data_IF_042738218103
#
_entry.id   IF_042738218103
#
_cell.length_a   1.000
_cell.length_b   1.000
_cell.length_c   1.000
_cell.angle_alpha   90.00
_cell.angle_beta   90.00
_cell.angle_gamma   90.00
#
_symmetry.space_group_name_H-M   'P 1'
#
loop_
_entity.id
_entity.type
_entity.pdbx_description
1 polymer ?
#
# COMPACT_ATOMS: atom_id res chain seq x y z
N UNK A 1 -5.11 23.82 0.26
CA UNK A 1 -6.00 23.96 0.99
C UNK A 1 -6.08 22.84 2.03
N UNK A 2 -6.32 23.66 3.54
CA UNK A 2 -6.22 22.33 4.50
C UNK A 2 -7.31 23.28 5.29
N UNK A 3 -8.17 21.93 6.39
CA UNK A 3 -9.06 22.30 7.38
C UNK A 3 -8.57 22.75 8.36
N UNK A 4 -9.04 23.74 9.24
CA UNK A 4 -8.57 24.35 10.43
C UNK A 4 -8.82 23.61 11.47
N UNK A 5 -9.42 22.43 11.72
CA UNK A 5 -9.94 21.62 12.93
C UNK A 5 -9.77 20.53 12.34
N UNK A 6 -10.23 19.86 11.56
CA UNK A 6 -9.96 18.70 10.47
C UNK A 6 -8.73 17.45 9.85
N UNK A 7 -8.49 17.00 9.87
CA UNK A 7 -7.33 16.57 8.78
C UNK A 7 -7.45 16.25 7.55
N UNK A 8 -8.18 17.47 7.06
CA UNK A 8 -8.56 17.54 5.51
C UNK A 8 -7.63 18.27 4.65
N UNK A 9 -6.95 18.03 3.75
CA UNK A 9 -5.81 18.55 3.03
C UNK A 9 -6.75 18.12 1.55
N UNK A 10 -6.26 19.67 0.77
CA UNK A 10 -6.25 19.40 -1.05
C UNK A 10 -5.92 19.73 -1.72
N UNK A 11 -5.04 19.70 -2.82
CA UNK A 11 -4.16 19.99 -3.62
C UNK A 11 -4.51 19.86 -4.66
N UNK A 12 -4.16 21.05 -5.85
CA UNK A 12 -4.61 21.44 -7.25
C UNK A 12 -4.06 21.11 -8.72
N UNK A 13 -2.86 19.56 -7.51
CA UNK A 13 -2.06 19.09 -8.67
C UNK A 13 -1.65 17.60 -8.25
N UNK A 14 -1.02 16.91 -9.12
CA UNK A 14 -1.21 15.54 -8.75
C UNK A 14 0.02 15.16 -8.74
N UNK A 15 0.13 14.72 -6.72
CA UNK A 15 1.57 14.71 -6.68
C UNK A 15 1.86 12.68 -6.35
N UNK A 16 1.17 12.00 -7.02
CA UNK A 16 1.14 10.79 -7.81
C UNK A 16 1.91 11.12 -9.00
N UNK A 17 2.27 11.96 -9.96
CA UNK A 17 3.20 11.58 -11.00
C UNK A 17 4.38 11.69 -10.88
N UNK A 18 4.84 11.69 -11.68
CA UNK A 18 6.80 11.47 -11.63
C UNK A 18 7.11 13.19 -12.06
N UNK A 19 6.17 13.95 -12.47
CA UNK A 19 6.34 15.15 -12.86
C UNK A 19 5.90 16.18 -11.80
N UNK A 20 5.77 15.76 -10.58
CA UNK A 20 5.54 17.01 -9.28
C UNK A 20 6.82 16.53 -8.81
N UNK A 21 7.60 17.51 -8.14
CA UNK A 21 9.20 17.69 -7.49
C UNK A 21 8.50 17.35 -6.10
N UNK A 22 9.04 16.39 -5.56
CA UNK A 22 8.98 15.68 -3.78
C UNK A 22 7.11 15.41 -3.98
N UNK A 23 6.37 14.69 -4.97
CA UNK A 23 5.07 14.51 -4.54
C UNK A 23 5.10 13.25 -3.76
N UNK A 24 6.03 12.36 -3.69
CA UNK A 24 6.36 11.15 -3.23
C UNK A 24 6.57 11.37 -1.54
N UNK A 25 7.41 12.67 -1.57
CA UNK A 25 7.12 13.12 0.13
C UNK A 25 6.13 13.38 0.56
N UNK A 26 5.65 14.15 -0.45
CA UNK A 26 4.32 14.75 0.06
C UNK A 26 3.19 13.53 0.88
N UNK A 27 3.06 12.12 -0.31
CA UNK A 27 2.02 11.10 -0.37
C UNK A 27 2.79 10.82 1.67
N UNK A 28 4.01 10.54 1.55
CA UNK A 28 4.77 10.13 2.25
C UNK A 28 3.97 10.76 3.93
N UNK A 29 4.34 12.26 4.00
CA UNK A 29 4.01 12.85 4.95
C UNK A 29 2.56 12.72 5.03
N UNK A 30 1.95 12.27 4.07
CA UNK A 30 0.12 12.09 4.61
C UNK A 30 0.19 10.83 5.44
N UNK A 31 0.56 10.15 4.66
CA UNK A 31 0.14 8.57 5.18
C UNK A 31 0.79 8.50 6.79
N UNK A 32 2.19 8.71 6.98
CA UNK A 32 2.62 8.64 7.78
C UNK A 32 2.63 9.53 9.50
N UNK A 33 2.62 10.91 8.63
CA UNK A 33 2.83 11.69 10.07
C UNK A 33 1.24 12.26 9.83
N UNK A 34 0.21 12.65 8.83
CA UNK A 34 -0.89 12.57 9.12
C UNK A 34 -1.75 11.64 9.46
N UNK A 35 -1.78 11.00 9.31
CA UNK A 35 -2.89 9.55 8.87
C UNK A 35 -2.25 8.47 10.14
N UNK A 36 -0.90 8.41 10.45
CA UNK A 36 -0.18 7.73 11.34
C UNK A 36 -0.07 6.58 11.00
N UNK A 37 -0.13 5.79 9.61
CA UNK A 37 -0.58 5.15 9.14
C UNK A 37 1.42 4.00 9.53
N UNK A 38 1.28 3.03 9.93
CA UNK A 38 2.88 2.03 10.07
C UNK A 38 3.26 1.68 8.66
N UNK A 39 4.25 1.64 8.25
CA UNK A 39 4.58 1.46 6.97
C UNK A 39 5.13 -0.39 7.02
N UNK A 40 4.29 -0.91 7.51
CA UNK A 40 4.54 -2.64 7.48
C UNK A 40 4.15 -3.17 5.87
N UNK A 41 3.53 -2.75 5.21
CA UNK A 41 3.16 -3.27 3.99
C UNK A 41 4.22 -3.27 2.90
N UNK A 42 5.18 -4.00 3.27
CA UNK A 42 6.25 -4.41 2.05
C UNK A 42 5.87 -5.93 1.51
N UNK A 43 6.78 -5.59 0.01
CA UNK A 43 6.70 -7.16 -0.50
C UNK A 43 6.83 -8.30 0.60
N UNK A 44 7.82 -8.33 1.63
CA UNK A 44 8.04 -9.49 2.20
C UNK A 44 6.91 -9.61 3.55
N UNK A 45 7.04 -8.83 3.42
CA UNK A 45 5.38 -9.10 4.96
C UNK A 45 4.34 -9.50 4.25
N UNK A 46 4.44 -9.17 2.73
CA UNK A 46 3.21 -9.63 2.37
C UNK A 46 2.93 -10.76 1.65
N UNK A 47 4.37 -11.31 1.26
CA UNK A 47 4.65 -12.53 0.67
C UNK A 47 4.41 -13.62 2.10
N UNK A 48 4.95 -13.77 2.90
CA UNK A 48 4.83 -14.22 4.26
C UNK A 48 3.01 -14.21 4.98
N UNK A 49 2.81 -12.97 4.90
CA UNK A 49 1.32 -13.23 5.28
C UNK A 49 0.37 -14.07 3.99
N UNK A 50 0.60 -13.73 2.59
CA UNK A 50 -0.21 -14.65 2.19
C UNK A 50 0.08 -15.85 1.95
N UNK A 51 1.52 -16.80 1.79
CA UNK A 51 2.05 -17.97 1.95
C UNK A 51 0.98 -18.39 3.43
N UNK A 52 0.87 -17.66 4.47
CA UNK A 52 0.72 -18.64 5.71
C UNK A 52 -1.02 -18.49 5.48
N UNK A 53 -1.52 -17.67 4.86
CA UNK A 53 -3.01 -17.68 4.36
C UNK A 53 -3.53 -18.97 3.27
N UNK A 54 -2.77 -18.79 3.10
CA UNK A 54 -2.54 -20.03 1.63
C UNK A 54 -2.64 -21.01 2.47
N UNK A 55 -1.66 -21.52 2.86
CA UNK A 55 -1.27 -22.83 3.48
C UNK A 55 -2.78 -23.47 4.45
N UNK A 56 -3.29 -22.15 5.53
CA UNK A 56 -4.23 -22.50 6.33
C UNK A 56 -5.36 -22.99 5.40
N UNK A 57 -5.83 -22.52 4.04
CA UNK A 57 -6.80 -22.69 3.64
C UNK A 57 -6.84 -23.77 2.59
N UNK A 58 -5.61 -23.93 2.15
CA UNK A 58 -5.39 -25.71 1.40
C UNK A 58 -5.19 -26.68 2.19
N UNK A 59 -4.38 -26.45 3.41
CA UNK A 59 -4.76 -27.85 4.33
C UNK A 59 -4.05 -28.43 3.20
N UNK A 60 -4.15 -30.14 3.85
CA UNK A 60 -3.48 -31.00 2.97
C UNK A 60 -4.34 -31.19 1.53
N UNK A 61 -4.85 -30.43 0.71
CA UNK A 61 -5.40 -30.40 -0.64
C UNK A 61 -4.14 -30.45 -0.95
N UNK A 62 -4.60 -30.99 -2.75
CA UNK A 62 -3.89 -30.68 -4.08
C UNK A 62 -4.77 -29.43 -4.46
N UNK A 63 -3.53 -28.60 -4.98
CA UNK A 63 -4.28 -27.09 -5.45
C UNK A 63 -3.64 -27.23 -7.30
N UNK A 64 -4.32 -27.03 -8.03
CA UNK A 64 -3.63 -26.65 -10.02
C UNK A 64 -3.44 -25.56 -10.03
N UNK A 65 -2.43 -25.19 -10.80
CA UNK A 65 -1.82 -24.24 -11.09
C UNK A 65 -1.83 -24.36 -12.42
N UNK A 66 -2.56 -23.66 -13.35
CA UNK A 66 -2.79 -23.07 -14.86
C UNK A 66 -1.82 -22.44 -15.19
N UNK A 67 -0.10 -22.69 -15.78
CA UNK A 67 0.56 -21.58 -16.11
C UNK A 67 0.55 -21.54 -17.79
N UNK A 68 0.69 -19.84 -18.14
CA UNK A 68 0.19 -19.38 -19.21
C UNK A 68 1.73 -18.65 -19.45
N UNK A 69 2.78 -18.28 -18.45
CA UNK A 69 3.91 -17.82 -18.63
C UNK A 69 4.38 -16.57 -18.46
N UNK A 70 3.15 -15.80 -17.64
CA UNK A 70 3.56 -14.55 -17.15
C UNK A 70 2.58 -14.48 -16.23
#
# INVERSE_FOLDING_TARGET
>A
MEHNQQALFGVQFHPEVAHTPRGRELLANFLFNVCGATPSWTAGTFIEDEVARIRALVGDAQVICGLSGG
#
